data_IF_077323481212
#
_entry.id   IF_077323481212
#
_cell.length_a   1.000
_cell.length_b   1.000
_cell.length_c   1.000
_cell.angle_alpha   90.00
_cell.angle_beta   90.00
_cell.angle_gamma   90.00
#
_symmetry.space_group_name_H-M   'P 1'
#
loop_
_entity.id
_entity.type
_entity.pdbx_description
1 polymer ?
#
# COMPACT_ATOMS: atom_id res chain seq x y z
N UNK A 1 9.86 15.82 1.35
CA UNK A 1 9.58 14.54 0.46
C UNK A 1 9.75 14.70 -1.11
N UNK A 2 8.89 15.76 -2.30
CA UNK A 2 8.82 16.07 -3.33
C UNK A 2 10.46 15.67 -4.08
N UNK A 3 11.19 16.64 -3.25
CA UNK A 3 12.79 16.64 -4.15
C UNK A 3 13.13 15.52 -3.68
N UNK A 4 12.78 14.93 -2.94
CA UNK A 4 13.77 13.06 -3.09
C UNK A 4 13.15 12.32 -3.44
N UNK A 5 12.02 12.45 -4.33
CA UNK A 5 11.32 11.56 -4.98
C UNK A 5 12.10 11.36 -6.71
N UNK A 6 13.00 12.43 -7.13
CA UNK A 6 13.47 12.61 -8.09
C UNK A 6 14.82 11.81 -7.95
N UNK A 7 15.15 11.02 -6.95
CA UNK A 7 15.87 10.30 -6.80
C UNK A 7 16.23 9.07 -6.35
N UNK A 8 14.96 8.84 -5.33
CA UNK A 8 14.43 7.53 -4.74
C UNK A 8 13.11 7.48 -4.88
N UNK A 9 13.06 5.96 -4.91
CA UNK A 9 11.55 5.61 -4.80
C UNK A 9 10.53 5.77 -3.29
N UNK A 10 11.75 5.76 -2.38
CA UNK A 10 11.06 5.36 -1.13
C UNK A 10 11.66 6.23 -0.13
N UNK A 11 11.29 7.15 0.72
CA UNK A 11 11.97 7.24 1.97
C UNK A 11 11.06 7.61 2.76
N UNK A 12 11.50 7.55 4.16
CA UNK A 12 10.90 7.54 5.76
C UNK A 12 11.71 9.24 6.38
N UNK A 13 10.98 9.57 7.11
CA UNK A 13 10.93 10.84 7.70
C UNK A 13 10.51 10.68 9.52
N UNK A 14 11.53 11.44 10.00
CA UNK A 14 10.97 12.28 11.63
C UNK A 14 11.03 13.23 11.48
N UNK A 15 10.25 14.15 11.95
CA UNK A 15 10.07 15.56 12.37
C UNK A 15 9.79 15.97 13.48
N UNK A 16 11.00 16.43 14.39
CA UNK A 16 10.25 16.66 15.93
C UNK A 16 10.78 15.85 17.03
N UNK A 17 11.80 15.15 16.60
CA UNK A 17 12.17 13.69 17.32
C UNK A 17 13.68 13.95 18.34
N UNK A 18 13.33 16.02 18.19
CA UNK A 18 14.85 16.26 19.37
C UNK A 18 14.46 15.96 20.25
N UNK A 19 15.60 15.66 21.27
CA UNK A 19 15.07 15.48 22.64
C UNK A 19 14.85 16.56 23.76
N UNK A 20 14.53 18.16 23.01
CA UNK A 20 14.10 18.79 23.67
C UNK A 20 12.79 19.39 23.66
N UNK A 21 12.17 19.02 23.27
CA UNK A 21 10.20 19.07 23.03
C UNK A 21 9.70 17.93 23.19
N UNK A 22 8.31 17.96 24.11
CA UNK A 22 7.79 16.64 23.97
C UNK A 22 7.41 16.06 22.95
N UNK A 23 7.47 14.73 23.01
CA UNK A 23 6.40 13.80 21.69
C UNK A 23 5.70 14.20 21.18
N UNK A 24 4.70 14.85 21.93
CA UNK A 24 3.27 14.99 21.06
C UNK A 24 3.41 16.41 20.32
N UNK A 25 4.34 16.73 19.52
CA UNK A 25 4.49 17.49 18.06
C UNK A 25 5.38 16.92 17.24
N UNK A 26 6.03 14.77 17.24
CA UNK A 26 6.54 14.72 16.42
C UNK A 26 5.86 14.19 15.35
N UNK A 27 6.27 13.97 14.31
CA UNK A 27 5.49 13.49 12.90
C UNK A 27 6.65 12.42 11.90
N UNK A 28 5.85 11.32 11.84
CA UNK A 28 6.56 10.13 11.46
C UNK A 28 5.94 10.34 9.80
N UNK A 29 6.83 9.98 8.59
CA UNK A 29 6.24 9.64 7.30
C UNK A 29 6.78 9.05 6.58
N UNK A 30 6.41 8.73 5.58
CA UNK A 30 6.59 7.86 3.93
C UNK A 30 6.74 8.44 3.06
N UNK A 31 7.27 7.95 1.87
CA UNK A 31 6.58 7.82 0.56
C UNK A 31 7.01 6.89 -0.20
N UNK A 32 6.33 6.27 -0.68
CA UNK A 32 6.93 4.87 -1.74
C UNK A 32 5.95 5.32 -3.33
N UNK A 33 6.59 5.30 -4.39
CA UNK A 33 6.39 5.09 -5.55
C UNK A 33 6.44 3.33 -5.85
N UNK A 34 5.62 3.41 -7.17
CA UNK A 34 5.65 2.06 -7.73
C UNK A 34 7.04 1.64 -8.35
N UNK A 35 7.32 0.10 -7.70
CA UNK A 35 9.06 -0.15 -8.20
C UNK A 35 9.66 0.38 -9.71
N UNK A 36 8.14 -0.18 -10.13
CA UNK A 36 8.66 0.11 -12.27
C UNK A 36 8.47 1.28 -12.60
N UNK A 37 8.06 2.48 -11.79
CA UNK A 37 8.16 3.90 -12.45
C UNK A 37 9.21 4.25 -12.62
N UNK A 38 9.70 5.13 -13.59
CA UNK A 38 10.65 5.79 -13.93
C UNK A 38 10.48 7.13 -12.42
N UNK A 39 11.52 7.68 -12.32
CA UNK A 39 11.58 9.23 -10.88
C UNK A 39 11.41 10.46 -11.37
N UNK A 40 11.57 10.79 -12.94
CA UNK A 40 10.30 11.76 -13.11
C UNK A 40 8.76 11.47 -12.42
N UNK A 41 8.36 10.29 -12.88
CA UNK A 41 6.79 10.10 -12.76
C UNK A 41 7.03 10.03 -11.08
N UNK A 42 7.38 9.21 -10.57
CA UNK A 42 7.30 8.88 -9.02
C UNK A 42 7.44 10.60 -8.70
N UNK A 43 8.40 11.59 -9.29
CA UNK A 43 8.26 12.92 -8.14
C UNK A 43 6.85 13.79 -8.67
N UNK A 44 6.14 13.34 -9.53
CA UNK A 44 5.21 13.90 -10.12
C UNK A 44 4.23 13.38 -9.29
N UNK A 45 3.77 12.03 -9.11
CA UNK A 45 3.14 11.28 -8.35
C UNK A 45 2.90 11.83 -6.84
N UNK A 46 4.06 12.23 -5.94
CA UNK A 46 4.17 12.06 -5.02
C UNK A 46 3.53 13.79 -4.90
N UNK A 47 4.27 14.40 -5.52
CA UNK A 47 3.57 15.89 -5.71
C UNK A 47 2.07 16.23 -5.56
N UNK A 48 1.39 15.29 -6.59
CA UNK A 48 0.00 14.97 -6.76
C UNK A 48 -0.54 14.48 -5.26
N UNK A 49 0.13 13.47 -4.68
CA UNK A 49 -0.52 12.61 -3.66
C UNK A 49 -0.17 13.95 -2.16
N UNK A 50 1.10 14.33 -2.02
CA UNK A 50 0.85 15.37 -1.25
C UNK A 50 -0.18 16.63 -1.16
N UNK A 51 -0.69 16.46 -2.28
CA UNK A 51 -1.78 17.58 -2.66
C UNK A 51 -2.81 17.32 -1.99
N UNK A 52 -3.24 16.36 -3.03
CA UNK A 52 -4.17 15.47 -2.97
C UNK A 52 -4.86 14.79 -1.33
N UNK A 53 -4.30 14.18 -0.37
CA UNK A 53 -3.57 14.09 1.17
C UNK A 53 -4.52 14.95 2.27
N UNK A 54 -3.73 16.28 2.19
CA UNK A 54 -4.30 17.36 2.64
C UNK A 54 -5.49 17.85 2.21
N UNK A 55 -6.41 17.38 1.19
CA UNK A 55 -7.43 18.13 0.50
C UNK A 55 -8.85 17.20 1.15
N UNK A 56 -8.11 15.35 0.79
CA UNK A 56 -8.88 14.34 1.55
C UNK A 56 -9.04 14.12 2.69
N UNK A 57 -8.54 14.50 3.44
CA UNK A 57 -7.97 14.54 5.04
C UNK A 57 -7.67 15.68 5.84
N UNK A 58 -8.31 16.68 5.92
CA UNK A 58 -8.07 18.01 6.31
C UNK A 58 -8.04 17.91 8.00
N UNK A 59 -6.69 18.42 8.30
CA UNK A 59 -6.96 18.88 10.22
C UNK A 59 -6.93 17.16 10.51
N UNK A 60 -6.19 16.30 10.09
CA UNK A 60 -6.03 15.13 10.47
C UNK A 60 -4.53 14.45 10.79
N UNK A 61 -4.61 14.63 12.34
CA UNK A 61 -2.98 13.83 12.51
C UNK A 61 -2.22 12.76 11.67
N UNK A 62 -3.15 12.38 11.49
CA UNK A 62 -2.30 10.77 10.34
C UNK A 62 -3.27 11.02 9.51
N UNK A 63 -2.81 10.65 8.13
CA UNK A 63 -3.11 9.79 6.99
C UNK A 63 -2.39 9.39 6.33
N UNK A 64 -3.37 8.75 5.41
CA UNK A 64 -2.74 7.50 4.09
C UNK A 64 -3.57 7.99 2.89
N UNK A 65 -2.80 8.27 1.93
CA UNK A 65 -3.46 8.10 0.25
C UNK A 65 -2.80 7.31 -0.55
N UNK A 66 -3.21 6.31 -1.19
CA UNK A 66 -2.71 5.18 -2.22
C UNK A 66 -3.19 5.99 -3.73
N UNK A 67 -2.39 6.37 -4.55
CA UNK A 67 -2.46 7.01 -6.01
C UNK A 67 -2.12 5.32 -6.75
N UNK A 68 -2.22 4.89 -8.07
CA UNK A 68 -1.78 3.89 -8.91
C UNK A 68 -0.56 4.30 -8.84
N UNK A 69 0.02 5.39 -8.87
CA UNK A 69 1.68 4.82 -9.12
C UNK A 69 2.47 5.22 -7.68
N UNK A 70 1.68 5.69 -6.63
CA UNK A 70 2.28 5.93 -5.27
C UNK A 70 1.69 6.21 -3.97
N UNK A 71 2.14 5.85 -3.22
CA UNK A 71 1.99 6.09 -1.06
C UNK A 71 2.36 7.21 -0.66
N UNK A 72 1.52 7.65 0.22
CA UNK A 72 1.83 8.72 0.92
C UNK A 72 1.33 8.73 2.32
N UNK A 73 1.93 8.92 3.28
CA UNK A 73 1.87 8.23 4.82
C UNK A 73 2.61 9.18 6.19
N UNK A 74 1.58 9.85 6.78
CA UNK A 74 2.00 10.73 7.56
C UNK A 74 0.97 10.18 9.47
N UNK A 75 1.77 10.24 10.51
CA UNK A 75 1.17 10.47 11.49
C UNK A 75 2.06 10.50 13.04
N UNK A 76 0.98 11.13 13.78
CA UNK A 76 2.20 11.13 14.72
C UNK A 76 2.62 10.50 15.44
N UNK A 77 2.26 8.91 15.64
CA UNK A 77 2.88 8.03 16.05
C UNK A 77 4.07 7.12 15.03
N UNK A 78 4.99 6.74 15.78
CA UNK A 78 5.97 6.11 15.14
C UNK A 78 5.58 4.80 14.08
N UNK A 79 5.32 4.43 13.42
CA UNK A 79 5.29 3.12 12.36
C UNK A 79 6.33 2.62 11.58
N UNK A 80 7.29 3.63 11.79
CA UNK A 80 8.36 3.31 10.35
C UNK A 80 8.91 1.59 11.12
N UNK A 81 9.32 0.58 10.35
CA UNK A 81 9.71 -0.71 10.22
C UNK A 81 8.79 -1.21 11.55
N UNK A 82 7.71 -1.29 11.61
CA UNK A 82 6.77 -1.97 12.17
C UNK A 82 5.38 -2.71 11.27
N UNK A 83 5.81 -3.67 10.97
CA UNK A 83 4.99 -4.96 10.41
C UNK A 83 3.11 -4.60 10.65
N UNK A 84 2.30 -4.42 9.79
CA UNK A 84 1.20 -3.87 9.61
C UNK A 84 0.69 -4.75 8.52
N UNK A 85 -0.64 -5.61 9.08
CA UNK A 85 -0.87 -6.62 7.97
C UNK A 85 -2.70 -6.69 8.22
N UNK A 86 -3.04 -5.39 8.39
CA UNK A 86 -4.41 -4.42 9.41
C UNK A 86 -4.89 -4.46 7.14
N UNK A 87 -5.99 -4.80 7.31
CA UNK A 87 -6.56 -4.62 5.72
C UNK A 87 -6.95 -3.07 5.30
N UNK A 88 -6.17 -2.15 4.94
CA UNK A 88 -7.00 -0.70 4.74
C UNK A 88 -7.70 -0.47 3.49
N UNK A 89 -7.57 -0.95 2.21
CA UNK A 89 -8.43 -1.20 0.96
C UNK A 89 -8.69 -2.55 0.46
N UNK A 90 -9.73 -2.89 -0.06
CA UNK A 90 -10.08 -4.00 -1.03
C UNK A 90 -11.01 -3.60 -2.41
N UNK A 91 -10.50 -4.41 -3.12
CA UNK A 91 -11.57 -4.23 -4.29
C UNK A 91 -11.60 -5.58 -5.59
N UNK A 92 -12.74 -5.96 -5.47
CA UNK A 92 -12.76 -7.15 -6.22
C UNK A 92 -13.77 -6.54 -7.65
N UNK A 93 -13.01 -7.11 -8.57
CA UNK A 93 -13.93 -7.26 -10.02
C UNK A 93 -15.59 -7.55 -9.42
N UNK A 94 -16.25 -6.87 -10.37
CA UNK A 94 -17.67 -8.09 -10.27
C UNK A 94 -17.77 -8.85 -11.35
N UNK A 95 -17.25 -8.88 -12.14
CA UNK A 95 -16.83 -10.31 -13.42
C UNK A 95 -15.82 -11.11 -12.30
N UNK A 96 -16.49 -12.72 -12.31
CA UNK A 96 -15.91 -13.78 -11.57
C UNK A 96 -15.23 -14.54 -13.23
N UNK A 97 -14.98 -15.78 -12.44
CA UNK A 97 -14.50 -16.82 -13.06
C UNK A 97 -15.01 -18.28 -12.61
N UNK A 98 -15.09 -19.07 -13.72
CA UNK A 98 -15.34 -20.31 -13.27
C UNK A 98 -14.35 -21.31 -13.80
N UNK A 99 -13.54 -20.82 -14.74
CA UNK A 99 -12.29 -21.51 -15.23
C UNK A 99 -11.35 -22.20 -13.74
N UNK A 100 -11.01 -23.40 -14.09
CA UNK A 100 -9.93 -23.99 -13.28
C UNK A 100 -8.70 -24.13 -13.70
N UNK A 101 -8.56 -23.30 -14.69
CA UNK A 101 -7.28 -23.13 -15.45
C UNK A 101 -6.74 -21.75 -15.19
N UNK A 102 -7.97 -20.54 -14.90
CA UNK A 102 -7.63 -18.97 -14.01
C UNK A 102 -7.14 -19.30 -13.04
N UNK A 103 -7.81 -20.16 -12.03
CA UNK A 103 -7.38 -20.06 -10.81
C UNK A 103 -6.39 -21.22 -10.51
N UNK A 104 -6.10 -21.99 -11.28
CA UNK A 104 -4.29 -22.62 -11.19
C UNK A 104 -3.60 -21.46 -11.84
N UNK A 105 -3.55 -20.68 -12.51
CA UNK A 105 -2.83 -19.27 -13.14
C UNK A 105 -2.99 -18.50 -12.24
N UNK A 106 -3.90 -18.19 -11.65
CA UNK A 106 -3.82 -17.16 -10.62
C UNK A 106 -3.31 -17.88 -9.13
N UNK A 107 -3.46 -18.55 -8.56
CA UNK A 107 -2.28 -19.62 -7.58
C UNK A 107 -0.78 -19.16 -8.04
N UNK A 108 -0.85 -19.72 -9.13
CA UNK A 108 1.14 -19.56 -9.82
C UNK A 108 1.07 -18.27 -9.63
N UNK A 109 0.46 -17.45 -9.83
CA UNK A 109 0.99 -15.90 -9.99
C UNK A 109 1.03 -15.51 -8.40
N UNK A 110 0.14 -15.87 -7.39
CA UNK A 110 0.19 -14.97 -6.13
C UNK A 110 1.18 -16.10 -5.65
N UNK A 111 1.52 -17.54 -5.60
CA UNK A 111 2.60 -17.74 -4.80
C UNK A 111 4.28 -17.15 -5.88
N UNK A 112 3.99 -16.64 -6.77
CA UNK A 112 5.30 -16.51 -7.24
C UNK A 112 5.91 -14.74 -6.52
N UNK A 113 4.33 -14.13 -6.61
CA UNK A 113 4.43 -12.84 -5.64
C UNK A 113 4.89 -13.01 -4.80
N UNK A 114 4.64 -13.93 -3.64
CA UNK A 114 5.20 -13.82 -2.14
C UNK A 114 6.65 -14.44 -1.54
N UNK A 115 7.41 -15.09 -2.97
CA UNK A 115 8.49 -15.44 -2.74
C UNK A 115 9.29 -14.76 -3.63
N UNK A 116 9.04 -13.87 -4.24
CA UNK A 116 10.18 -13.35 -5.23
C UNK A 116 9.88 -11.31 -5.21
N UNK A 117 8.98 -10.93 -4.19
CA UNK A 117 9.39 -9.53 -3.65
C UNK A 117 9.96 -9.73 -2.40
N UNK A 118 11.58 -10.16 -2.35
CA UNK A 118 12.50 -10.69 -1.63
C UNK A 118 13.12 -8.13 -1.47
N UNK A 119 12.75 -8.27 -2.95
CA UNK A 119 13.51 -6.75 -3.34
C UNK A 119 12.72 -5.66 -3.03
N UNK A 120 11.32 -5.84 -2.76
CA UNK A 120 10.24 -4.59 -2.62
C UNK A 120 9.08 -4.98 -3.00
N UNK A 121 9.30 -4.95 -4.60
CA UNK A 121 7.85 -5.50 -4.90
C UNK A 121 8.36 -6.39 -6.51
N UNK A 122 7.29 -7.33 -7.33
CA UNK A 122 7.19 -8.23 -7.88
C UNK A 122 5.90 -8.22 -8.95
N UNK A 123 6.70 -7.64 -9.87
CA UNK A 123 5.83 -8.35 -11.07
C UNK A 123 5.42 -9.77 -11.86
N UNK A 124 4.19 -10.41 -11.94
CA UNK A 124 3.94 -12.02 -12.19
C UNK A 124 3.45 -12.29 -13.15
N UNK A 125 3.49 -13.30 -13.88
CA UNK A 125 2.37 -13.07 -14.98
C UNK A 125 2.31 -14.84 -14.98
N UNK A 126 0.89 -15.75 -15.47
CA UNK A 126 0.69 -16.69 -15.64
C UNK A 126 -0.36 -17.13 -16.64
N UNK A 127 0.00 -17.43 -18.09
CA UNK A 127 -0.92 -17.18 -19.01
C UNK A 127 -1.51 -15.32 -19.17
N UNK A 128 -3.08 -15.50 -18.86
CA UNK A 128 -3.68 -14.36 -19.39
C UNK A 128 -3.75 -14.04 -18.03
N UNK A 129 -3.34 -14.17 -17.05
CA UNK A 129 -3.74 -13.87 -15.74
C UNK A 129 -2.15 -13.09 -15.41
N UNK A 130 -2.15 -11.36 -14.69
CA UNK A 130 -0.62 -11.17 -14.38
C UNK A 130 -1.18 -10.89 -12.52
N UNK A 131 0.04 -10.25 -11.94
CA UNK A 131 -0.11 -9.69 -11.01
C UNK A 131 0.82 -8.96 -10.55
N UNK A 132 0.81 -8.22 -9.34
CA UNK A 132 1.95 -7.40 -8.77
C UNK A 132 1.33 -6.95 -7.53
N UNK A 133 2.56 -6.89 -6.95
CA UNK A 133 3.09 -7.38 -4.99
C UNK A 133 3.97 -5.89 -4.68
N UNK A 134 4.17 -5.26 -3.88
CA UNK A 134 4.86 -4.44 -3.17
C UNK A 134 4.51 -4.26 -1.78
N UNK A 135 5.98 -4.23 -0.82
CA UNK A 135 6.10 -4.14 0.27
C UNK A 135 6.16 -2.68 0.45
N UNK A 136 6.08 -1.68 1.48
CA UNK A 136 7.11 -0.60 1.83
C UNK A 136 7.88 -0.63 1.87
N UNK A 137 8.97 0.47 1.69
CA UNK A 137 10.34 -0.29 1.92
C UNK A 137 10.74 0.19 3.30
N UNK A 138 10.42 -0.03 4.04
CA UNK A 138 10.64 0.37 5.80
C UNK A 138 10.88 -0.89 6.66
N UNK A 139 10.07 -2.43 5.08
CA UNK A 139 9.96 -3.18 5.78
C UNK A 139 11.23 -4.42 5.48
N UNK A 140 11.87 -5.14 6.73
CA UNK A 140 12.51 -5.66 6.55
C UNK A 140 12.39 -7.27 5.50
N UNK A 141 13.12 -8.04 5.11
CA UNK A 141 12.60 -8.93 3.53
C UNK A 141 11.78 -9.95 4.50
N UNK A 142 12.29 -10.04 5.45
CA UNK A 142 11.13 -10.86 5.94
C UNK A 142 10.06 -10.76 6.26
N UNK A 143 9.87 -9.29 6.96
CA UNK A 143 8.41 -9.16 7.26
C UNK A 143 7.60 -8.64 6.36
N UNK A 144 7.98 -8.23 4.72
CA UNK A 144 8.17 -7.94 3.51
C UNK A 144 6.98 -9.49 3.09
N UNK A 145 7.81 -10.60 3.31
CA UNK A 145 7.46 -12.18 3.12
C UNK A 145 5.90 -12.23 3.47
N UNK A 146 6.01 -11.44 4.77
CA UNK A 146 5.34 -12.23 5.94
C UNK A 146 3.95 -11.34 5.49
N UNK A 147 3.51 -10.01 5.02
CA UNK A 147 3.02 -9.27 5.12
C UNK A 147 2.47 -9.52 3.32
N UNK A 148 3.04 -9.97 2.51
CA UNK A 148 2.28 -10.56 1.20
C UNK A 148 1.75 -11.87 1.28
N UNK A 149 2.15 -13.08 2.31
CA UNK A 149 1.24 -13.86 2.45
C UNK A 149 0.20 -13.83 2.78
N UNK A 150 0.38 -12.72 3.90
CA UNK A 150 -1.13 -12.22 4.37
C UNK A 150 -2.28 -11.68 2.98
N UNK A 151 -1.71 -10.52 3.09
CA UNK A 151 -2.51 -10.36 1.65
C UNK A 151 -3.20 -11.20 0.42
N UNK A 152 -2.09 -11.97 0.08
CA UNK A 152 -2.51 -13.08 -1.00
C UNK A 152 -3.43 -14.09 -0.26
N UNK A 153 -3.40 -14.34 1.55
CA UNK A 153 -4.53 -14.84 1.71
C UNK A 153 -5.62 -14.25 1.81
N UNK A 154 -5.62 -12.92 1.92
CA UNK A 154 -7.17 -12.29 1.76
C UNK A 154 -7.61 -11.94 0.10
N UNK A 155 -6.53 -11.70 -0.39
CA UNK A 155 -6.93 -11.84 -2.22
C UNK A 155 -7.99 -13.04 -1.98
N UNK A 156 -7.61 -14.15 -1.92
CA UNK A 156 -8.35 -15.73 -1.73
C UNK A 156 -9.39 -15.39 -1.03
N UNK A 157 -9.58 -15.30 0.04
CA UNK A 157 -10.78 -15.00 0.92
C UNK A 157 -11.68 -14.29 1.18
N UNK A 158 -11.04 -13.32 0.16
CA UNK A 158 -12.33 -11.98 0.24
C UNK A 158 -12.58 -11.53 -1.24
N UNK A 159 -12.06 -12.12 -2.28
CA UNK A 159 -12.17 -11.99 -3.62
C UNK A 159 -12.54 -12.95 -4.25
N UNK A 160 -12.75 -14.71 -3.82
CA UNK A 160 -12.59 -15.69 -4.21
C UNK A 160 -12.90 -16.11 -5.69
N UNK A 161 -13.80 -15.82 -6.59
CA UNK A 161 -13.75 -15.97 -7.56
C UNK A 161 -13.92 -14.72 -8.44
N UNK A 162 -13.01 -13.57 -8.13
CA UNK A 162 -13.25 -12.17 -9.04
C UNK A 162 -12.04 -12.67 -10.01
N UNK A 163 -12.34 -12.04 -11.41
CA UNK A 163 -11.61 -12.04 -12.43
C UNK A 163 -9.88 -11.12 -11.96
N UNK A 164 -10.13 -9.88 -11.50
CA UNK A 164 -9.23 -8.99 -11.07
C UNK A 164 -9.86 -8.70 -9.33
N UNK A 165 -8.72 -8.61 -8.56
CA UNK A 165 -8.92 -8.30 -7.31
C UNK A 165 -7.28 -7.46 -6.62
N UNK A 166 -7.51 -6.52 -5.71
CA UNK A 166 -6.83 -5.19 -4.87
C UNK A 166 -6.94 -5.65 -3.56
N UNK A 167 -6.04 -5.77 -2.66
CA UNK A 167 -5.75 -5.88 -1.67
C UNK A 167 -4.82 -4.72 -0.75
N UNK A 168 -4.80 -3.84 -0.20
CA UNK A 168 -3.87 -2.83 0.08
C UNK A 168 -3.87 -3.06 2.37
N UNK A 169 -3.18 -3.62 2.67
CA UNK A 169 -2.52 -3.41 3.80
C UNK A 169 -2.13 -2.58 4.67
N UNK A 170 -1.32 -2.62 5.87
CA UNK A 170 -0.60 -1.39 6.75
C UNK A 170 0.70 -1.38 6.11
N UNK A 171 1.21 -2.35 5.46
CA UNK A 171 2.60 -2.19 4.88
C UNK A 171 2.70 -3.16 3.81
N UNK A 172 2.08 -3.59 3.03
CA UNK A 172 2.24 -4.12 1.85
C UNK A 172 0.70 -4.23 0.97
N UNK A 173 0.94 -4.55 -0.02
CA UNK A 173 -0.24 -4.90 -1.15
C UNK A 173 0.10 -5.96 -2.31
N UNK A 174 -1.28 -6.23 -2.75
CA UNK A 174 -0.79 -7.54 -3.55
C UNK A 174 -2.34 -6.98 -4.78
N UNK A 175 -1.81 -7.10 -6.10
CA UNK A 175 -2.95 -7.31 -7.33
C UNK A 175 -2.94 -8.22 -7.70
N UNK A 176 -4.20 -8.61 -8.70
CA UNK A 176 -4.18 -9.51 -9.50
C UNK A 176 -4.92 -9.09 -10.49
N UNK A 177 -5.02 -9.61 -11.99
CA UNK A 177 -6.32 -9.15 -13.11
C UNK A 177 -6.09 -10.09 -14.08
N UNK A 178 -7.13 -10.83 -14.79
CA UNK A 178 -7.18 -11.15 -15.88
C UNK A 178 -7.08 -10.49 -17.27
N UNK A 179 -6.28 -10.40 -18.42
CA UNK A 179 -5.87 -9.69 -19.43
C UNK A 179 -7.46 -9.13 -20.25
N UNK A 180 -7.07 -8.18 -20.27
CA UNK A 180 -9.05 -7.34 -21.01
C UNK A 180 -9.25 -7.05 -19.03
N UNK A 181 -8.98 -6.86 -18.37
CA UNK A 181 -9.63 -6.20 -17.06
C UNK A 181 -9.34 -5.00 -16.87
N UNK A 182 -7.86 -4.28 -17.19
CA UNK A 182 -8.03 -3.41 -16.86
C UNK A 182 -7.73 -2.22 -17.75
N UNK A 183 -9.59 -1.32 -17.43
CA UNK A 183 -9.30 0.09 -18.17
C UNK A 183 -7.72 0.60 -18.08
N UNK A 184 -8.03 1.27 -19.17
CA UNK A 184 -6.78 2.54 -19.05
C UNK A 184 -6.86 3.18 -17.20
N UNK A 185 -6.18 3.05 -16.34
CA UNK A 185 -6.09 3.49 -15.11
C UNK A 185 -5.35 4.72 -15.59
N UNK A 186 -5.69 5.86 -15.37
CA UNK A 186 -4.83 7.27 -15.30
C UNK A 186 -4.05 7.82 -14.08
N UNK A 187 -2.64 7.54 -14.46
CA UNK A 187 -2.18 7.29 -13.36
C UNK A 187 -1.94 8.37 -12.24
N UNK A 188 -2.74 8.88 -12.82
CA UNK A 188 -3.23 10.52 -11.36
C UNK A 188 -4.71 10.10 -10.48
N UNK A 189 -5.57 8.94 -10.74
CA UNK A 189 -6.21 8.48 -9.71
C UNK A 189 -6.14 7.82 -8.28
N UNK A 190 -6.74 9.00 -7.38
CA UNK A 190 -6.92 8.16 -5.97
C UNK A 190 -7.58 6.71 -6.15
N UNK A 191 -6.65 5.79 -5.57
CA UNK A 191 -7.21 4.63 -5.29
C UNK A 191 -8.08 4.73 -3.62
N UNK A 192 -7.44 5.12 -2.91
CA UNK A 192 -7.73 5.43 -1.90
C UNK A 192 -7.36 6.62 -0.67
N UNK A 193 -8.40 7.31 0.12
CA UNK A 193 -7.67 8.06 0.85
C UNK A 193 -8.24 7.47 2.55
N UNK A 194 -7.68 7.64 3.03
CA UNK A 194 -7.96 7.22 4.67
C UNK A 194 -7.32 8.20 5.94
N UNK A 195 -8.27 8.95 6.80
CA UNK A 195 -7.93 9.66 7.96
C UNK A 195 -7.42 8.17 8.96
N UNK A 196 -6.24 8.53 9.71
CA UNK A 196 -5.86 7.50 10.61
C UNK A 196 -6.38 8.11 12.00
N UNK A 197 -7.43 7.38 12.65
CA UNK A 197 -7.44 8.08 14.00
C UNK A 197 -6.58 7.90 14.67
N UNK A 198 -6.20 9.09 15.26
CA UNK A 198 -5.27 9.19 16.63
C UNK A 198 -5.77 8.06 17.47
N UNK A 199 -5.01 7.12 17.69
CA UNK A 199 -5.28 6.48 19.00
C UNK A 199 -6.16 7.07 20.02
N UNK A 200 -7.33 7.61 20.26
CA UNK A 200 -7.59 7.73 21.26
C UNK A 200 -7.34 6.72 22.65
N UNK A 201 -6.48 7.36 23.56
CA UNK A 201 -6.07 6.31 24.67
C UNK A 201 -7.33 5.55 24.97
N UNK A 202 -7.10 4.28 25.28
CA UNK A 202 -8.13 4.06 26.74
C UNK A 202 -8.53 4.62 27.44
N UNK A 203 -9.89 4.91 27.34
CA UNK A 203 -10.99 5.72 27.94
C UNK A 203 -12.31 4.95 27.52
N UNK A 204 -12.68 3.86 27.45
CA UNK A 204 -13.28 3.07 28.25
C UNK A 204 -13.56 2.42 29.12
N UNK A 205 -13.07 2.92 30.35
CA UNK A 205 -12.58 2.37 31.37
C UNK A 205 -13.25 3.80 32.18
N UNK A 206 -14.07 3.94 33.15
CA UNK A 206 -14.91 4.30 34.27
C UNK A 206 -15.58 5.69 33.57
N UNK A 207 -17.03 5.57 33.00
CA UNK A 207 -18.10 6.07 33.35
C UNK A 207 -18.87 5.22 34.03
N UNK A 208 -19.61 5.28 35.10
CA UNK A 208 -20.50 4.57 35.79
C UNK A 208 -21.88 3.98 35.55
#
# INVERSE_FOLDING_TARGET
>A
MVSSSSQMNYNGYAIGNDSSTQPEGAIFGLYQCRGDMAMADCSKCIQNGVNQVHLACPYSYGASLQLEGCYVRYEHLDFLGKLDTSVRFKKCSSSSSNDVEFFRRRDDVLGDMQVGAGNGFRVSSSGLVQGYAQCLGDLSSQDCSSCLADAVGKLKSLCGSAAAADVFLGQCYARYWASGFYPNSSEHQATFALSLPAMANEIEKYTE
#
